data_IF_556676628428
#
_entry.id   IF_556676628428
#
_cell.length_a   1.000
_cell.length_b   1.000
_cell.length_c   1.000
_cell.angle_alpha   90.00
_cell.angle_beta   90.00
_cell.angle_gamma   90.00
#
_symmetry.space_group_name_H-M   'P 1'
#
loop_
_entity.id
_entity.type
_entity.pdbx_description
1 polymer ?
#
# COMPACT_ATOMS: atom_id res chain seq x y z
N UNK A 1 20.78 -43.22 30.02
CA UNK A 1 20.50 -42.14 29.18
C UNK A 1 18.81 -41.69 29.84
N UNK A 2 18.83 -40.10 30.12
CA UNK A 2 17.29 -40.17 30.78
C UNK A 2 16.17 -40.25 29.87
N UNK A 3 15.07 -40.45 30.89
CA UNK A 3 14.05 -41.39 30.12
C UNK A 3 13.46 -39.75 29.13
N UNK A 4 13.69 -38.23 29.34
CA UNK A 4 12.95 -37.36 29.25
C UNK A 4 13.41 -37.43 27.53
N UNK A 5 14.66 -37.74 26.92
CA UNK A 5 15.81 -37.72 26.17
C UNK A 5 14.80 -38.46 24.89
N UNK A 6 14.72 -40.18 25.54
CA UNK A 6 14.34 -40.94 25.02
C UNK A 6 13.03 -40.26 24.45
N UNK A 7 11.43 -39.98 25.42
CA UNK A 7 10.39 -40.37 25.29
C UNK A 7 9.74 -38.51 23.77
N UNK A 8 11.07 -37.92 24.15
CA UNK A 8 11.33 -36.94 23.45
C UNK A 8 11.74 -36.84 22.01
N UNK A 9 12.69 -37.93 21.81
CA UNK A 9 13.26 -38.01 20.21
C UNK A 9 11.99 -38.95 19.74
N UNK A 10 11.35 -40.02 20.65
CA UNK A 10 9.96 -40.22 19.87
C UNK A 10 9.05 -39.89 19.52
N UNK A 11 8.43 -39.03 19.95
CA UNK A 11 7.46 -37.77 20.10
C UNK A 11 8.21 -37.16 18.71
N UNK A 12 8.95 -36.69 18.65
CA UNK A 12 9.59 -35.81 17.72
C UNK A 12 9.47 -36.50 16.32
N UNK A 13 10.41 -37.85 16.61
CA UNK A 13 9.98 -38.77 15.18
C UNK A 13 8.36 -39.12 14.60
N UNK A 14 7.66 -39.61 16.09
CA UNK A 14 6.36 -39.52 15.30
C UNK A 14 5.86 -38.60 14.37
N UNK A 15 5.94 -37.25 15.10
CA UNK A 15 5.22 -36.17 15.08
C UNK A 15 5.59 -35.87 13.38
N UNK A 16 6.71 -35.77 13.14
CA UNK A 16 7.56 -36.12 11.60
C UNK A 16 6.42 -37.09 10.72
N UNK A 17 6.73 -38.23 10.79
CA UNK A 17 6.33 -38.84 10.06
C UNK A 17 4.67 -39.23 9.94
N UNK A 18 4.06 -38.99 10.87
CA UNK A 18 2.64 -38.45 10.96
C UNK A 18 1.81 -36.75 10.58
N UNK A 19 3.23 -36.03 10.24
CA UNK A 19 2.57 -34.89 9.96
C UNK A 19 1.74 -34.26 10.86
N UNK A 20 2.12 -34.41 12.44
CA UNK A 20 1.02 -33.94 13.62
C UNK A 20 2.01 -33.27 14.14
N UNK A 21 1.50 -32.36 14.92
CA UNK A 21 1.86 -31.02 15.83
C UNK A 21 1.39 -31.14 16.97
N UNK A 22 2.11 -30.83 18.10
CA UNK A 22 1.25 -30.88 19.29
C UNK A 22 0.70 -29.62 20.16
N UNK A 23 -0.23 -29.95 20.72
CA UNK A 23 -0.57 -28.88 21.19
C UNK A 23 -0.84 -28.27 22.37
N UNK A 24 -0.55 -27.61 23.08
CA UNK A 24 -0.02 -27.68 24.45
C UNK A 24 -0.58 -26.29 25.21
N UNK A 25 -0.58 -26.03 26.21
CA UNK A 25 -0.36 -24.38 27.35
C UNK A 25 1.08 -24.15 27.89
N UNK A 26 1.20 -23.01 27.34
CA UNK A 26 2.55 -22.32 27.98
C UNK A 26 2.17 -20.92 28.60
N UNK A 27 2.92 -20.97 29.60
CA UNK A 27 2.72 -19.68 30.93
C UNK A 27 2.55 -20.04 32.27
N UNK A 28 2.17 -19.19 32.94
CA UNK A 28 1.82 -19.18 34.37
C UNK A 28 0.19 -19.50 34.33
N UNK A 29 -0.22 -19.86 35.48
CA UNK A 29 -1.71 -20.61 35.62
C UNK A 29 -2.60 -19.24 35.21
N UNK A 30 -1.94 -18.32 35.79
CA UNK A 30 -2.92 -16.90 35.33
C UNK A 30 -2.88 -16.36 34.15
N UNK A 31 -2.07 -17.02 33.35
CA UNK A 31 -1.91 -16.40 31.57
C UNK A 31 -1.76 -17.34 31.04
N UNK A 32 -2.09 -19.13 30.75
CA UNK A 32 -2.28 -19.87 30.00
C UNK A 32 -2.01 -19.49 28.48
N UNK A 33 -1.33 -19.33 27.42
CA UNK A 33 -1.17 -18.97 26.16
C UNK A 33 -0.76 -20.72 25.48
N UNK A 34 -1.90 -20.64 24.77
CA UNK A 34 -2.27 -21.78 23.58
C UNK A 34 -1.17 -21.52 22.76
N UNK A 35 -0.29 -22.53 22.94
CA UNK A 35 0.87 -22.64 21.46
C UNK A 35 1.35 -24.17 20.89
N UNK A 36 0.94 -24.24 19.88
CA UNK A 36 1.54 -25.06 18.64
C UNK A 36 3.24 -25.38 18.63
N UNK A 37 3.33 -27.48 19.15
CA UNK A 37 4.97 -27.31 19.17
C UNK A 37 4.77 -28.32 17.94
N UNK A 38 6.19 -27.79 17.09
CA UNK A 38 5.80 -28.41 15.55
C UNK A 38 7.63 -28.58 15.59
N UNK A 39 7.53 -30.15 15.35
CA UNK A 39 8.87 -30.89 15.01
C UNK A 39 9.76 -30.18 13.92
N UNK A 40 10.74 -30.02 14.12
CA UNK A 40 11.57 -29.69 13.43
C UNK A 40 12.66 -30.14 13.14
N UNK A 41 13.64 -31.11 12.26
CA UNK A 41 14.40 -31.94 11.97
C UNK A 41 16.05 -31.12 11.78
N UNK A 42 16.87 -31.63 12.09
CA UNK A 42 18.31 -30.87 11.42
C UNK A 42 18.62 -30.71 10.31
N UNK A 43 18.90 -29.12 10.20
CA UNK A 43 19.39 -28.85 8.93
C UNK A 43 20.86 -28.80 8.93
N UNK A 44 21.78 -29.48 8.22
CA UNK A 44 23.04 -29.12 8.88
C UNK A 44 23.44 -28.39 7.25
N UNK A 45 24.42 -27.74 6.71
CA UNK A 45 24.50 -27.34 5.68
C UNK A 45 26.59 -26.33 6.29
N UNK A 46 27.16 -26.92 4.91
CA UNK A 46 28.12 -26.33 4.53
C UNK A 46 29.35 -26.34 6.23
N UNK A 47 28.81 -27.41 6.68
CA UNK A 47 29.43 -27.85 8.46
C UNK A 47 29.20 -27.26 9.70
N UNK A 48 28.14 -26.37 9.17
CA UNK A 48 27.38 -25.49 10.60
C UNK A 48 26.13 -26.03 10.50
N UNK A 49 25.55 -26.28 11.57
CA UNK A 49 24.05 -26.78 12.06
C UNK A 49 23.26 -25.48 11.54
N UNK A 50 22.01 -25.12 10.94
CA UNK A 50 21.37 -24.19 10.16
C UNK A 50 20.37 -24.53 11.24
N UNK A 51 19.50 -25.18 11.04
CA UNK A 51 18.18 -25.39 11.90
C UNK A 51 18.24 -27.00 13.39
N UNK A 52 18.44 -26.33 14.15
CA UNK A 52 18.26 -27.02 15.29
C UNK A 52 17.78 -28.28 15.30
N UNK A 53 17.98 -29.59 15.92
CA UNK A 53 16.72 -30.77 15.86
C UNK A 53 16.13 -30.09 17.36
N UNK A 54 14.48 -30.19 16.80
CA UNK A 54 13.72 -29.94 18.29
C UNK A 54 12.45 -29.64 17.73
N UNK A 55 11.70 -28.79 18.89
CA UNK A 55 10.06 -28.41 18.29
C UNK A 55 10.07 -26.89 18.67
N UNK A 56 9.55 -26.08 17.39
CA UNK A 56 9.12 -24.70 17.07
C UNK A 56 7.50 -24.77 18.07
N UNK A 57 8.26 -23.53 18.76
CA UNK A 57 7.00 -23.43 19.85
C UNK A 57 5.87 -21.85 18.94
N UNK A 58 5.07 -22.68 18.27
CA UNK A 58 4.58 -21.67 18.07
C UNK A 58 3.30 -20.86 18.64
N UNK A 59 3.22 -19.50 19.34
CA UNK A 59 2.43 -19.12 19.73
C UNK A 59 0.76 -18.39 18.73
N UNK A 60 -0.18 -19.28 19.70
CA UNK A 60 -1.64 -19.60 18.54
C UNK A 60 -2.70 -18.37 19.02
N UNK A 61 -2.89 -17.30 18.35
CA UNK A 61 -3.73 -16.53 18.88
C UNK A 61 -5.28 -16.58 19.77
N UNK A 62 -5.35 -15.36 20.53
CA UNK A 62 -6.76 -16.15 21.16
C UNK A 62 -7.86 -14.91 20.22
N UNK A 63 -9.21 -15.16 20.56
CA UNK A 63 -10.37 -14.74 19.43
C UNK A 63 -10.01 -13.11 19.29
N UNK A 64 -9.44 -12.66 21.01
CA UNK A 64 -9.56 -11.27 21.18
C UNK A 64 -7.94 -10.41 20.50
N UNK A 65 -6.94 -11.24 19.88
CA UNK A 65 -5.92 -11.12 19.08
C UNK A 65 -6.60 -10.91 17.54
N UNK A 66 -7.56 -11.52 17.06
CA UNK A 66 -8.02 -11.75 15.40
C UNK A 66 -8.16 -10.52 15.54
N UNK A 67 -8.33 -9.73 14.49
CA UNK A 67 -8.66 -8.76 14.15
C UNK A 67 -9.83 -8.85 12.59
N UNK A 68 -10.55 -8.23 12.45
CA UNK A 68 -11.83 -8.50 11.28
C UNK A 68 -11.24 -7.47 10.32
N UNK A 69 -11.16 -7.93 9.21
CA UNK A 69 -10.85 -7.13 7.98
C UNK A 69 -12.31 -6.20 7.80
N UNK A 70 -11.77 -5.11 7.48
CA UNK A 70 -12.77 -3.91 7.06
C UNK A 70 -13.22 -4.26 5.71
N UNK A 71 -14.46 -5.07 5.14
CA UNK A 71 -14.41 -5.44 3.66
C UNK A 71 -14.74 -4.31 3.32
N UNK A 72 -13.27 -3.43 2.70
CA UNK A 72 -13.78 -2.55 1.59
C UNK A 72 -13.28 -2.69 0.34
N UNK A 73 -13.82 -3.73 -0.20
CA UNK A 73 -13.40 -3.52 -2.00
C UNK A 73 -14.67 -4.16 -2.48
N UNK A 74 -15.71 -4.22 -2.27
CA UNK A 74 -16.77 -4.47 -3.12
C UNK A 74 -17.18 -3.26 -3.82
N UNK A 75 -16.97 -2.77 -4.94
CA UNK A 75 -17.41 -1.24 -5.87
C UNK A 75 -19.04 -2.15 -5.45
N UNK A 76 -19.84 -1.02 -6.13
CA UNK A 76 -21.53 -0.57 -6.00
C UNK A 76 -21.94 -2.02 -6.35
N UNK A 77 -21.09 -3.14 -7.06
CA UNK A 77 -21.81 -4.22 -7.50
C UNK A 77 -21.42 -5.43 -6.67
N UNK A 78 -20.74 -5.20 -5.13
CA UNK A 78 -20.32 -6.73 -4.77
C UNK A 78 -19.29 -7.15 -5.13
N UNK A 79 -18.99 -7.08 -6.62
CA UNK A 79 -17.79 -8.22 -7.30
C UNK A 79 -16.42 -7.45 -6.83
N UNK A 80 -15.68 -8.45 -6.31
CA UNK A 80 -13.83 -7.88 -5.76
C UNK A 80 -13.16 -8.02 -7.12
N UNK A 81 -12.64 -7.24 -7.63
CA UNK A 81 -11.70 -6.65 -8.99
C UNK A 81 -11.03 -8.11 -9.07
N UNK A 82 -10.93 -8.90 -10.43
CA UNK A 82 -10.43 -10.21 -10.38
C UNK A 82 -9.53 -9.97 -11.40
N UNK A 83 -8.13 -9.62 -10.95
CA UNK A 83 -6.91 -9.67 -12.32
C UNK A 83 -6.88 -10.38 -12.96
N UNK A 84 -7.12 -10.05 -14.50
CA UNK A 84 -6.70 -10.79 -15.89
C UNK A 84 -5.67 -11.90 -16.13
N UNK A 85 -5.36 -13.11 -16.46
CA UNK A 85 -4.78 -14.02 -16.96
C UNK A 85 -3.35 -13.70 -16.98
N UNK A 86 -3.22 -12.36 -18.42
CA UNK A 86 -2.33 -11.72 -18.73
C UNK A 86 -1.51 -10.59 -17.56
N UNK A 87 -2.48 -10.26 -16.84
CA UNK A 87 -1.57 -9.45 -15.79
C UNK A 87 -0.83 -10.17 -14.27
N UNK A 88 -1.61 -11.23 -14.81
CA UNK A 88 -1.18 -12.32 -13.80
C UNK A 88 0.59 -12.77 -14.00
N UNK A 89 0.70 -12.87 -15.41
CA UNK A 89 1.73 -13.15 -15.95
C UNK A 89 2.66 -12.33 -15.96
N UNK A 90 2.29 -11.04 -16.26
CA UNK A 90 3.21 -10.28 -16.53
C UNK A 90 4.10 -9.83 -14.74
N UNK A 91 3.12 -9.86 -13.85
CA UNK A 91 3.32 -9.97 -12.26
C UNK A 91 4.45 -11.08 -12.06
N UNK A 92 4.28 -11.96 -12.15
CA UNK A 92 5.24 -13.11 -12.05
C UNK A 92 6.20 -13.09 -12.64
N UNK A 93 6.40 -12.68 -13.77
CA UNK A 93 7.63 -12.66 -14.82
C UNK A 93 8.68 -11.00 -14.13
N UNK A 94 7.59 -10.01 -13.65
CA UNK A 94 8.65 -9.13 -12.69
C UNK A 94 8.79 -10.03 -11.66
N UNK A 95 7.96 -10.30 -10.82
CA UNK A 95 8.45 -11.12 -9.08
C UNK A 95 9.74 -11.99 -9.45
N UNK A 96 9.85 -12.89 -10.32
CA UNK A 96 11.09 -13.36 -10.91
C UNK A 96 12.22 -12.48 -10.92
N UNK A 97 12.23 -11.45 -11.37
CA UNK A 97 13.04 -10.57 -12.11
C UNK A 97 13.54 -9.96 -10.60
N UNK A 98 12.89 -9.73 -9.71
CA UNK A 98 12.98 -9.16 -8.32
C UNK A 98 13.57 -9.76 -7.40
N UNK A 99 13.51 -11.13 -7.53
CA UNK A 99 13.23 -12.13 -6.29
C UNK A 99 14.80 -12.36 -6.09
N UNK A 100 14.51 -12.31 -4.65
CA UNK A 100 16.19 -12.75 -4.24
C UNK A 100 16.35 -14.03 -3.73
N UNK A 101 16.74 -14.98 -4.60
CA UNK A 101 17.33 -16.08 -4.31
C UNK A 101 17.24 -17.34 -3.02
N UNK A 102 18.64 -16.18 -2.68
CA UNK A 102 19.67 -16.68 -1.22
C UNK A 102 18.95 -15.63 -0.04
N UNK A 103 17.40 -15.50 -0.05
CA UNK A 103 17.62 -14.77 1.51
C UNK A 103 17.62 -15.35 2.64
N UNK A 104 18.09 -14.33 3.58
CA UNK A 104 18.79 -14.90 4.94
C UNK A 104 18.28 -13.82 5.80
N UNK A 105 18.04 -14.61 6.59
CA UNK A 105 17.03 -13.35 7.78
C UNK A 105 18.55 -12.87 8.57
N UNK A 106 19.75 -13.25 8.59
CA UNK A 106 21.19 -12.74 9.12
C UNK A 106 21.56 -11.86 8.08
N UNK A 107 21.06 -11.64 6.86
CA UNK A 107 21.91 -11.04 5.77
C UNK A 107 22.04 -9.23 6.24
N UNK A 108 20.58 -8.91 7.01
CA UNK A 108 20.44 -7.74 7.22
C UNK A 108 20.76 -7.46 8.73
N UNK A 109 21.65 -6.53 8.99
CA UNK A 109 22.04 -5.96 10.22
C UNK A 109 20.67 -4.81 10.69
N UNK A 110 20.40 -4.73 11.76
CA UNK A 110 19.30 -3.39 12.59
C UNK A 110 20.53 -1.96 12.29
N UNK A 111 19.98 -1.37 10.97
CA UNK A 111 20.73 0.14 11.06
C UNK A 111 20.92 0.80 12.55
N UNK A 112 20.06 0.54 13.48
CA UNK A 112 19.93 1.47 14.40
C UNK A 112 20.67 0.88 15.34
N UNK A 113 20.88 -0.18 15.58
CA UNK A 113 21.54 -0.65 16.69
C UNK A 113 23.60 -0.44 16.02
N UNK A 114 23.41 -0.99 14.58
CA UNK A 114 24.82 -0.62 14.13
C UNK A 114 24.87 1.33 13.98
N UNK A 115 24.56 1.81 14.01
CA UNK A 115 24.67 3.55 14.36
C UNK A 115 25.18 3.28 15.92
N UNK A 116 24.06 2.80 16.73
CA UNK A 116 24.16 2.90 18.16
C UNK A 116 25.65 2.59 19.10
N UNK A 117 26.48 1.19 18.11
CA UNK A 117 27.47 1.03 18.17
C UNK A 117 28.86 1.52 18.01
N UNK A 118 28.52 1.82 16.79
CA UNK A 118 29.29 2.49 16.12
C UNK A 118 29.53 3.80 16.36
N UNK A 119 29.11 4.95 16.94
CA UNK A 119 29.02 5.94 18.21
C UNK A 119 29.56 5.69 19.15
N UNK A 120 28.95 4.23 19.93
CA UNK A 120 29.53 4.13 21.48
C UNK A 120 31.20 3.98 21.30
N UNK A 121 31.66 3.04 20.17
CA UNK A 121 33.27 3.26 19.47
C UNK A 121 33.61 4.38 19.64
N UNK A 122 33.83 4.83 18.59
CA UNK A 122 34.08 6.07 17.98
C UNK A 122 34.48 7.10 19.52
N UNK A 123 33.40 7.38 20.21
CA UNK A 123 33.30 7.80 21.72
C UNK A 123 34.25 6.96 22.43
N UNK A 124 34.53 6.19 22.93
CA UNK A 124 35.44 4.78 23.45
C UNK A 124 37.03 5.09 22.56
N UNK A 125 36.98 5.46 21.68
CA UNK A 125 38.39 5.65 20.74
C UNK A 125 38.84 6.59 20.45
N UNK A 126 37.93 8.04 20.99
CA UNK A 126 37.80 9.31 21.18
C UNK A 126 38.37 9.85 19.46
N UNK A 127 37.49 9.39 18.68
CA UNK A 127 37.56 9.79 17.65
C UNK A 127 36.25 10.61 17.04
N UNK A 128 37.16 11.78 16.41
CA UNK A 128 35.84 13.23 15.88
C UNK A 128 34.98 12.73 14.93
N UNK A 129 35.31 11.60 14.09
CA UNK A 129 33.87 11.43 13.12
C UNK A 129 33.40 10.18 13.90
N UNK A 130 32.52 10.29 13.46
CA UNK A 130 31.16 8.74 13.83
C UNK A 130 31.21 7.78 12.32
N UNK A 131 31.77 6.73 11.92
CA UNK A 131 31.85 6.20 10.92
C UNK A 131 30.01 6.33 10.34
N UNK A 132 30.17 6.47 8.86
CA UNK A 132 28.36 6.66 8.07
C UNK A 132 28.42 4.60 7.83
N UNK A 133 27.01 4.60 8.72
CA UNK A 133 27.27 3.27 7.89
C UNK A 133 25.75 2.71 7.70
N UNK A 134 26.06 2.03 6.10
CA UNK A 134 25.03 2.05 5.39
C UNK A 134 24.01 0.88 5.74
N UNK A 135 22.92 1.69 5.33
CA UNK A 135 21.63 1.07 5.91
C UNK A 135 21.10 -0.22 4.45
N UNK A 136 21.54 -1.38 5.16
CA UNK A 136 21.18 -2.42 4.00
C UNK A 136 19.65 -2.69 3.98
N UNK A 137 18.70 -2.43 4.98
CA UNK A 137 17.44 -2.24 4.90
C UNK A 137 16.74 -1.89 3.95
N UNK A 138 17.58 -0.79 3.13
CA UNK A 138 17.29 0.29 1.67
C UNK A 138 17.27 -1.14 0.61
N UNK A 139 15.80 -0.72 -0.21
CA UNK A 139 16.27 -1.00 -1.70
C UNK A 139 17.18 -1.22 -2.46
N UNK A 140 17.99 -2.07 -3.19
CA UNK A 140 18.87 -2.09 -4.31
C UNK A 140 18.34 -1.39 -5.43
N UNK A 141 18.54 0.24 -5.74
CA UNK A 141 18.42 1.20 -6.65
C UNK A 141 19.02 0.71 -7.52
N UNK A 142 20.16 -0.19 -7.70
CA UNK A 142 20.78 -0.29 -9.27
C UNK A 142 20.74 -1.57 -9.42
N UNK A 143 20.20 -2.45 -8.54
CA UNK A 143 19.43 -3.80 -9.06
C UNK A 143 17.82 -3.53 -9.58
N UNK A 144 17.16 -2.49 -9.24
CA UNK A 144 16.14 -2.47 -9.50
C UNK A 144 15.80 -1.67 -10.76
N UNK A 145 16.75 -0.17 -11.18
CA UNK A 145 17.23 0.21 -12.24
C UNK A 145 17.71 -0.63 -13.66
N UNK A 146 18.56 -1.35 -13.49
CA UNK A 146 18.77 -3.01 -14.23
C UNK A 146 17.61 -3.07 -16.09
N UNK A 147 17.37 -2.78 -16.36
CA UNK A 147 16.75 -2.65 -17.72
C UNK A 147 15.55 -4.01 -18.07
N UNK A 148 16.48 -5.06 -17.14
CA UNK A 148 15.67 -6.24 -17.43
C UNK A 148 14.14 -6.09 -16.40
N UNK A 149 14.68 -5.19 -15.00
CA UNK A 149 13.75 -5.66 -14.68
C UNK A 149 12.48 -3.97 -14.31
N UNK A 150 13.33 -3.00 -15.20
CA UNK A 150 12.55 -1.85 -15.58
C UNK A 150 11.71 -2.15 -16.65
N UNK A 151 11.94 -2.55 -17.69
CA UNK A 151 11.47 -3.50 -18.69
C UNK A 151 9.88 -4.34 -18.14
N UNK A 152 10.40 -5.32 -17.04
CA UNK A 152 9.14 -5.95 -16.80
C UNK A 152 8.37 -5.03 -15.86
N UNK A 153 8.43 -3.76 -15.39
CA UNK A 153 7.83 -3.30 -14.53
C UNK A 153 6.76 -2.42 -15.68
N UNK A 154 7.41 -2.06 -16.18
CA UNK A 154 6.75 -0.90 -17.56
C UNK A 154 6.03 -1.69 -18.12
N UNK A 155 5.88 -2.91 -19.28
CA UNK A 155 4.95 -3.80 -19.35
C UNK A 155 3.49 -4.49 -18.29
N UNK A 156 4.00 -4.38 -16.80
CA UNK A 156 3.23 -4.67 -16.13
C UNK A 156 2.10 -3.79 -16.01
N UNK A 157 2.81 -1.88 -15.42
CA UNK A 157 1.76 -1.18 -15.58
C UNK A 157 1.47 -0.33 -16.90
N UNK A 158 1.65 -0.61 -18.04
CA UNK A 158 0.95 -0.95 -18.95
C UNK A 158 -0.08 -1.99 -18.90
N UNK A 159 -0.10 -3.00 -18.37
CA UNK A 159 -1.17 -3.80 -18.25
C UNK A 159 -2.15 -3.85 -17.29
N UNK A 160 -1.85 -2.85 -16.28
CA UNK A 160 -2.74 -2.72 -15.22
C UNK A 160 -3.33 -1.52 -15.55
N UNK A 161 -2.75 -0.43 -15.48
CA UNK A 161 -3.21 1.10 -15.58
C UNK A 161 -3.88 1.64 -16.97
N UNK A 162 -2.99 0.65 -18.11
CA UNK A 162 -2.92 1.34 -19.19
C UNK A 162 -2.34 2.13 -19.59
N UNK A 163 -2.02 2.52 -21.30
CA UNK A 163 -0.98 3.57 -21.80
C UNK A 163 -1.02 4.79 -21.21
N UNK A 164 -2.21 5.53 -20.74
CA UNK A 164 -2.51 6.92 -20.65
C UNK A 164 -3.15 7.63 -19.00
N UNK A 165 -2.30 6.44 -17.96
CA UNK A 165 -1.97 6.47 -16.68
C UNK A 165 -1.13 7.52 -15.93
N UNK A 166 -1.48 8.85 -15.87
CA UNK A 166 -0.75 9.73 -15.10
C UNK A 166 -0.35 9.48 -13.77
N UNK A 167 0.46 8.83 -13.22
CA UNK A 167 1.07 8.53 -11.98
C UNK A 167 0.93 9.94 -11.13
N UNK A 168 1.43 10.98 -12.10
CA UNK A 168 1.70 12.62 -11.08
C UNK A 168 0.24 12.70 -10.82
N UNK A 169 -1.18 12.28 -10.78
CA UNK A 169 -2.32 13.06 -10.63
C UNK A 169 -2.59 12.20 -9.21
N UNK A 170 -1.99 11.71 -8.47
CA UNK A 170 -1.68 11.02 -7.15
C UNK A 170 -0.21 11.34 -6.52
N UNK A 171 0.57 11.49 -6.99
CA UNK A 171 2.21 11.70 -6.25
C UNK A 171 2.26 13.50 -6.59
N UNK A 172 1.69 14.31 -6.39
CA UNK A 172 1.70 15.94 -6.66
C UNK A 172 2.11 16.34 -4.96
N UNK A 173 3.74 15.72 -4.15
CA UNK A 173 4.09 16.27 -3.52
C UNK A 173 5.31 17.18 -4.02
N UNK A 174 5.07 18.36 -4.97
CA UNK A 174 5.73 18.80 -5.85
C UNK A 174 4.82 20.37 -5.79
N UNK A 175 5.16 21.35 -5.34
CA UNK A 175 4.33 22.19 -5.10
C UNK A 175 3.95 23.43 -6.22
N UNK A 176 2.26 22.89 -6.58
CA UNK A 176 2.31 23.45 -7.90
C UNK A 176 0.89 24.82 -7.18
N UNK A 177 1.35 26.67 -7.64
CA UNK A 177 0.73 27.37 -7.21
C UNK A 177 -0.74 27.23 -7.21
N UNK A 178 -1.58 27.59 -6.00
CA UNK A 178 -2.67 27.20 -5.68
C UNK A 178 -3.62 28.49 -6.54
N UNK A 179 -3.07 28.93 -7.40
CA UNK A 179 -4.48 29.44 -8.42
C UNK A 179 -4.70 28.60 -9.53
N UNK A 180 -4.09 28.01 -10.14
CA UNK A 180 -4.41 26.84 -11.34
C UNK A 180 -5.04 25.88 -10.57
N UNK A 181 -5.09 24.83 -9.32
CA UNK A 181 -5.88 23.71 -9.00
C UNK A 181 -7.53 24.30 -8.40
N UNK A 182 -7.46 25.44 -7.70
CA UNK A 182 -9.00 25.76 -7.43
C UNK A 182 -9.87 26.19 -8.97
N UNK A 183 -9.12 26.98 -10.29
CA UNK A 183 -9.84 27.12 -11.16
C UNK A 183 -10.46 25.98 -11.87
N UNK A 184 -9.26 24.28 -11.92
CA UNK A 184 -10.06 23.41 -12.59
C UNK A 184 -11.15 22.57 -12.02
N UNK A 185 -10.73 22.67 -10.66
CA UNK A 185 -11.56 21.62 -9.84
C UNK A 185 -13.22 23.04 -9.77
N UNK A 186 -12.94 23.99 -9.87
CA UNK A 186 -14.25 24.64 -10.36
C UNK A 186 -15.38 24.86 -11.30
N UNK A 187 -14.23 24.82 -12.11
CA UNK A 187 -14.61 24.24 -13.72
C UNK A 187 -15.61 22.54 -13.54
N UNK A 188 -14.68 21.89 -12.75
CA UNK A 188 -15.35 20.09 -13.42
C UNK A 188 -16.54 20.19 -12.26
N UNK A 189 -16.57 20.61 -10.79
CA UNK A 189 -17.86 20.23 -10.37
C UNK A 189 -18.91 21.51 -11.07
N UNK A 190 -18.58 22.79 -11.57
CA UNK A 190 -19.77 23.69 -12.14
C UNK A 190 -20.15 22.53 -13.01
N UNK A 191 -19.11 21.66 -14.02
CA UNK A 191 -19.59 20.84 -15.32
C UNK A 191 -20.99 19.86 -14.40
N UNK A 192 -20.62 19.13 -13.23
CA UNK A 192 -21.22 18.01 -13.06
C UNK A 192 -22.88 19.06 -12.38
N UNK A 193 -22.64 20.38 -11.77
CA UNK A 193 -23.86 20.61 -11.77
C UNK A 193 -24.54 21.47 -12.62
N UNK A 194 -23.75 22.23 -13.34
CA UNK A 194 -24.81 22.12 -14.60
C UNK A 194 -25.70 21.35 -15.42
N UNK A 195 -25.12 20.28 -15.23
CA UNK A 195 -26.24 19.32 -15.59
C UNK A 195 -27.40 18.67 -15.08
N UNK A 196 -27.56 18.99 -14.02
CA UNK A 196 -28.28 18.75 -12.58
C UNK A 196 -29.18 19.81 -12.93
N UNK A 197 -29.83 21.13 -13.57
CA UNK A 197 -30.77 21.87 -14.08
C UNK A 197 -30.86 22.00 -15.47
N UNK A 198 -32.02 21.67 -15.71
CA UNK A 198 -32.84 22.48 -17.43
C UNK A 198 -32.84 23.78 -17.52
N UNK A 199 -31.68 24.42 -17.56
CA UNK A 199 -31.36 25.81 -17.95
C UNK A 199 -32.00 26.38 -18.90
N UNK A 200 -32.75 25.78 -20.21
CA UNK A 200 -33.98 25.91 -20.79
C UNK A 200 -35.20 26.75 -20.52
N UNK A 201 -35.60 25.14 -19.71
CA UNK A 201 -36.93 26.11 -19.20
C UNK A 201 -36.81 26.97 -18.08
N UNK A 202 -35.55 27.33 -17.34
CA UNK A 202 -35.46 28.54 -16.42
C UNK A 202 -35.34 29.51 -17.13
N UNK A 203 -34.59 29.84 -17.87
CA UNK A 203 -34.41 31.01 -19.14
C UNK A 203 -35.60 31.33 -19.65
N UNK A 204 -36.03 30.63 -20.14
CA UNK A 204 -37.74 30.35 -20.14
C UNK A 204 -39.18 31.11 -19.44
N UNK A 205 -39.07 30.49 -18.02
CA UNK A 205 -40.27 30.65 -17.17
C UNK A 205 -39.38 32.23 -15.96
N UNK A 206 -38.34 32.58 -16.86
CA UNK A 206 -38.19 33.82 -15.54
C UNK A 206 -37.42 33.39 -14.35
N UNK A 207 -37.22 32.17 -13.92
CA UNK A 207 -36.90 31.67 -12.69
C UNK A 207 -35.92 31.76 -12.29
N UNK A 208 -34.87 32.48 -13.45
CA UNK A 208 -33.24 32.84 -13.35
C UNK A 208 -32.87 33.68 -12.35
N UNK A 209 -34.04 34.33 -11.90
CA UNK A 209 -33.85 35.75 -10.52
C UNK A 209 -34.29 34.48 -9.56
N UNK A 210 -34.77 33.16 -9.06
CA UNK A 210 -34.68 32.67 -7.94
C UNK A 210 -33.44 32.43 -7.50
N UNK A 211 -32.88 31.88 -8.00
CA UNK A 211 -31.33 31.08 -8.40
C UNK A 211 -29.91 31.72 -7.74
N UNK A 212 -29.59 31.31 -7.00
CA UNK A 212 -28.37 32.18 -6.60
C UNK A 212 -27.17 32.40 -6.81
N UNK A 213 -26.59 33.73 -6.61
CA UNK A 213 -25.59 34.11 -7.60
C UNK A 213 -24.52 32.93 -7.69
N UNK A 214 -24.22 31.61 -6.89
CA UNK A 214 -23.27 30.60 -6.98
C UNK A 214 -23.65 30.09 -7.83
N UNK A 215 -25.29 29.91 -7.99
CA UNK A 215 -25.97 28.96 -8.82
C UNK A 215 -25.46 29.33 -10.73
N UNK A 216 -25.66 30.10 -10.73
CA UNK A 216 -25.54 31.06 -11.54
C UNK A 216 -24.20 31.16 -12.30
N UNK A 217 -23.13 30.88 -11.64
CA UNK A 217 -21.73 31.16 -12.15
C UNK A 217 -21.19 29.94 -12.43
N UNK A 218 -22.13 28.93 -12.32
CA UNK A 218 -21.66 27.09 -12.18
C UNK A 218 -22.04 27.44 -13.66
N UNK A 219 -23.06 27.23 -14.16
CA UNK A 219 -23.44 27.65 -15.57
C UNK A 219 -22.33 28.40 -16.49
N UNK A 220 -22.09 29.96 -16.01
CA UNK A 220 -20.82 30.72 -16.76
C UNK A 220 -19.52 29.82 -16.76
N UNK A 221 -19.11 29.37 -15.13
CA UNK A 221 -17.59 28.69 -15.55
C UNK A 221 -17.83 27.31 -16.38
N UNK A 222 -19.23 26.99 -16.15
CA UNK A 222 -19.32 25.66 -17.57
C UNK A 222 -19.00 25.81 -19.02
N UNK A 223 -19.28 27.27 -19.19
CA UNK A 223 -19.56 27.80 -20.61
C UNK A 223 -18.72 28.55 -20.79
N UNK A 224 -16.89 28.82 -20.07
CA UNK A 224 -15.94 29.69 -20.47
C UNK A 224 -16.41 31.21 -20.26
N UNK A 225 -17.61 31.40 -19.89
CA UNK A 225 -18.02 32.64 -19.51
C UNK A 225 -17.39 33.26 -18.25
N UNK A 226 -17.22 35.12 -18.16
CA UNK A 226 -16.91 35.85 -17.32
C UNK A 226 -17.96 35.41 -16.10
N UNK A 227 -17.15 35.30 -14.86
CA UNK A 227 -18.23 35.16 -13.75
C UNK A 227 -17.92 36.54 -12.88
N UNK A 228 -17.54 37.53 -13.36
CA UNK A 228 -17.70 39.31 -12.93
C UNK A 228 -18.79 39.81 -13.16
N UNK A 229 -19.53 39.95 -12.21
CA UNK A 229 -21.14 41.05 -11.85
C UNK A 229 -21.60 40.99 -10.95
N UNK A 230 -22.66 41.90 -10.88
CA UNK A 230 -24.27 41.57 -10.43
C UNK A 230 -24.86 40.69 -10.53
N UNK A 231 -25.52 40.11 -9.79
CA UNK A 231 -26.58 39.22 -10.39
C UNK A 231 -27.16 39.47 -11.29
N UNK A 232 -27.84 40.81 -11.51
CA UNK A 232 -28.40 40.40 -12.55
C UNK A 232 -27.94 40.99 -14.17
N UNK A 233 -26.39 41.26 -14.13
CA UNK A 233 -25.57 41.01 -14.94
C UNK A 233 -25.06 39.68 -15.49
N UNK A 234 -25.11 38.54 -14.60
CA UNK A 234 -24.65 37.05 -14.77
C UNK A 234 -26.23 37.06 -15.84
N UNK A 235 -27.58 37.26 -14.91
CA UNK A 235 -28.49 36.81 -15.81
C UNK A 235 -28.67 37.16 -16.94
N UNK A 236 -27.96 38.63 -17.26
CA UNK A 236 -27.97 39.04 -18.57
C UNK A 236 -27.58 38.18 -19.34
N UNK A 237 -26.12 37.80 -19.26
CA UNK A 237 -24.73 37.43 -19.76
C UNK A 237 -25.60 35.53 -20.36
N UNK A 238 -26.38 34.96 -19.39
CA UNK A 238 -26.55 33.67 -19.30
C UNK A 238 -27.98 33.60 -20.83
N UNK A 239 -28.51 34.80 -20.28
CA UNK A 239 -29.87 34.72 -21.49
C UNK A 239 -29.27 35.34 -22.69
N UNK A 240 -28.44 36.15 -23.15
CA UNK A 240 -27.57 36.50 -24.10
C UNK A 240 -26.58 35.47 -25.02
N UNK A 241 -26.82 34.77 -23.83
CA UNK A 241 -25.61 33.27 -24.34
C UNK A 241 -26.70 32.54 -24.83
N UNK A 242 -27.98 32.11 -24.67
CA UNK A 242 -28.83 31.05 -25.12
C UNK A 242 -30.17 31.99 -26.02
N UNK A 243 -29.33 33.05 -26.49
CA UNK A 243 -30.20 34.23 -27.54
C UNK A 243 -31.23 34.74 -27.23
N UNK A 244 -31.98 34.90 -25.82
CA UNK A 244 -33.59 35.03 -25.40
C UNK A 244 -33.01 36.74 -24.83
#
# INVERSE_FOLDING_TARGET
MDGSICIFVALHRSMIQLNRFALAFYGSSSRPQLVALIAQDEVIQSGGQIEPPGMHMIYLPYSDDIRLIEERFSDSSGMVPKASGDQIKKAADLIKRIDLKDFSVCQFANPSLQRHYAVLQALALEEDEIPEMKDETLPDEEGLARPGVVRAIEEFKTSVYGENYDEESEQATGKPTETSRKRKAIAEFATKECGNYEWGDLADTGKLKDLTVVELKYYLAAHDLPVSGKKDALISRILTHMGK
#
